data_IF_371609933937
#
_entry.id   IF_371609933937
#
_cell.length_a   1.000
_cell.length_b   1.000
_cell.length_c   1.000
_cell.angle_alpha   90.00
_cell.angle_beta   90.00
_cell.angle_gamma   90.00
#
_symmetry.space_group_name_H-M   'P 1'
#
loop_
_entity.id
_entity.type
_entity.pdbx_description
1 polymer ?
#
# COMPACT_ATOMS: atom_id res chain seq x y z
N UNK A 1 5.43 19.31 -19.31
CA UNK A 1 5.20 17.45 -18.96
C UNK A 1 3.79 17.89 -18.20
N UNK A 2 2.50 17.99 -18.50
CA UNK A 2 1.24 17.97 -18.13
C UNK A 2 1.00 17.23 -16.84
N UNK A 3 1.11 17.38 -15.73
CA UNK A 3 1.34 16.50 -14.40
C UNK A 3 -0.25 15.19 -14.48
N UNK A 4 -1.35 15.64 -15.12
CA UNK A 4 -2.13 15.01 -15.15
C UNK A 4 -2.02 13.78 -16.45
N UNK A 5 -1.20 13.90 -17.09
CA UNK A 5 -0.08 12.20 -17.62
C UNK A 5 0.13 11.66 -16.23
N UNK A 6 0.87 12.07 -15.48
CA UNK A 6 1.03 11.17 -14.23
C UNK A 6 -0.16 10.86 -13.04
N UNK A 7 -1.11 11.61 -12.92
CA UNK A 7 -1.99 11.48 -12.17
C UNK A 7 -2.85 9.95 -13.03
N UNK A 8 -3.09 10.35 -14.65
CA UNK A 8 -3.93 9.49 -15.23
C UNK A 8 -3.29 7.42 -15.04
N UNK A 9 -1.43 7.75 -15.30
CA UNK A 9 -0.85 6.84 -15.45
C UNK A 9 -0.77 6.18 -13.88
N UNK A 10 -0.90 6.81 -12.85
CA UNK A 10 -0.95 5.99 -11.89
C UNK A 10 -2.14 5.66 -11.17
N UNK A 11 -3.48 6.46 -11.68
CA UNK A 11 -5.07 6.11 -11.62
C UNK A 11 -5.10 4.67 -11.84
N UNK A 12 -4.77 4.45 -13.22
CA UNK A 12 -5.58 3.20 -14.26
C UNK A 12 -4.08 2.10 -13.58
N UNK A 13 -2.86 1.92 -13.17
CA UNK A 13 -1.99 1.57 -12.18
C UNK A 13 -2.97 0.79 -11.25
N UNK A 14 -3.11 1.71 -10.03
CA UNK A 14 -3.24 1.10 -9.39
C UNK A 14 -4.83 0.81 -8.60
N UNK A 15 -5.70 1.28 -9.60
CA UNK A 15 -6.85 0.38 -10.04
C UNK A 15 -7.01 -0.78 -10.08
N UNK A 16 -5.93 -1.26 -11.58
CA UNK A 16 -5.28 -3.00 -11.68
C UNK A 16 -5.00 -3.37 -10.53
N UNK A 17 -3.82 -2.87 -9.50
CA UNK A 17 -3.29 -3.28 -8.70
C UNK A 17 -4.11 -3.93 -7.29
N UNK A 18 -4.79 -2.53 -6.68
CA UNK A 18 -5.49 -2.45 -5.68
C UNK A 18 -7.06 -3.65 -6.15
N UNK A 19 -7.63 -3.42 -6.73
CA UNK A 19 -8.43 -4.58 -7.57
C UNK A 19 -8.01 -6.38 -7.46
N UNK A 20 -6.75 -6.40 -8.09
CA UNK A 20 -6.14 -7.55 -8.12
C UNK A 20 -6.28 -8.45 -6.68
N UNK A 21 -6.35 -7.23 -5.34
CA UNK A 21 -6.37 -7.75 -4.24
C UNK A 21 -6.90 -8.65 -4.01
N UNK A 22 -8.30 -7.76 -4.47
CA UNK A 22 -9.59 -8.49 -4.09
C UNK A 22 -9.92 -9.70 -4.74
N UNK A 23 -9.78 -9.49 -6.38
CA UNK A 23 -10.06 -11.10 -6.76
C UNK A 23 -9.17 -12.07 -6.55
N UNK A 24 -8.07 -11.82 -6.39
CA UNK A 24 -7.15 -12.95 -5.63
C UNK A 24 -7.25 -13.42 -4.57
N UNK A 25 -8.10 -12.56 -3.77
CA UNK A 25 -8.25 -13.49 -2.46
C UNK A 25 -9.26 -14.20 -2.17
N UNK A 26 -10.29 -13.58 -2.98
CA UNK A 26 -12.00 -14.09 -3.28
C UNK A 26 -11.84 -15.21 -3.98
N UNK A 27 -11.38 -15.43 -5.27
CA UNK A 27 -11.06 -16.41 -6.26
C UNK A 27 -10.19 -17.66 -5.49
N UNK A 28 -9.10 -17.12 -4.24
CA UNK A 28 -8.05 -18.44 -3.84
C UNK A 28 -9.41 -18.70 -2.81
N UNK A 29 -10.33 -18.08 -1.81
CA UNK A 29 -10.95 -18.79 -1.22
C UNK A 29 -12.10 -19.83 -2.03
N UNK A 30 -12.25 -19.35 -3.39
CA UNK A 30 -13.65 -20.07 -3.95
C UNK A 30 -12.71 -21.34 -4.53
N UNK A 31 -11.42 -21.23 -4.54
CA UNK A 31 -11.10 -22.51 -5.18
C UNK A 31 -10.71 -23.27 -3.69
N UNK A 32 -10.96 -23.46 -2.90
CA UNK A 32 -11.00 -23.86 -1.32
C UNK A 32 -9.68 -23.53 -0.83
N UNK A 33 -9.17 -22.64 -0.99
CA UNK A 33 -7.68 -22.12 -0.07
C UNK A 33 -8.46 -22.06 1.07
N UNK A 34 -7.21 -22.41 2.22
CA UNK A 34 -7.07 -21.70 3.73
C UNK A 34 -6.69 -20.56 3.59
N UNK A 35 -7.00 -20.19 5.22
CA UNK A 35 -6.38 -18.88 5.35
C UNK A 35 -4.97 -18.77 5.18
N UNK A 36 -4.14 -19.76 5.62
CA UNK A 36 -2.75 -19.80 5.37
C UNK A 36 -2.32 -19.59 3.80
N UNK A 37 -2.70 -20.75 3.03
CA UNK A 37 -2.75 -20.24 1.37
C UNK A 37 -2.58 -19.00 0.91
N UNK A 38 -4.12 -18.09 1.49
CA UNK A 38 -4.43 -17.06 1.21
C UNK A 38 -3.33 -15.78 1.56
N UNK A 39 -2.90 -16.26 2.77
CA UNK A 39 -1.80 -15.45 3.64
C UNK A 39 -0.62 -15.42 2.84
N UNK A 40 -0.09 -16.83 2.42
CA UNK A 40 0.82 -16.92 1.55
C UNK A 40 0.70 -16.34 0.22
N UNK A 41 -0.05 -16.60 -0.69
CA UNK A 41 -0.42 -15.55 -1.87
C UNK A 41 -0.19 -14.13 -1.65
N UNK A 42 -1.07 -13.74 -0.06
CA UNK A 42 -1.05 -11.74 0.21
C UNK A 42 0.48 -11.47 0.27
N UNK A 43 1.50 -12.34 0.72
CA UNK A 43 2.60 -11.78 1.22
C UNK A 43 3.35 -11.86 -0.39
N UNK A 44 3.40 -12.69 -1.00
CA UNK A 44 3.87 -12.23 -2.52
C UNK A 44 3.40 -10.87 -3.20
N UNK A 45 2.52 -10.28 -2.49
CA UNK A 45 2.41 -8.98 -3.09
C UNK A 45 3.52 -7.28 -2.35
N UNK A 46 4.53 -8.28 -1.21
CA UNK A 46 5.68 -7.25 -0.77
C UNK A 46 6.56 -8.25 -1.26
N UNK A 47 7.12 -9.43 -1.13
CA UNK A 47 8.07 -10.07 -0.89
C UNK A 47 8.94 -9.99 -2.75
N UNK A 48 8.74 -10.21 -4.12
CA UNK A 48 9.19 -9.83 -4.69
C UNK A 48 9.56 -8.29 -5.18
N UNK A 49 8.43 -7.56 -4.68
CA UNK A 49 8.93 -5.96 -5.21
C UNK A 49 10.14 -5.42 -4.06
N UNK A 50 9.84 -6.08 -2.79
CA UNK A 50 11.22 -5.81 -1.66
C UNK A 50 12.57 -6.00 -1.98
N UNK A 51 12.85 -7.49 -3.11
CA UNK A 51 14.04 -7.55 -3.69
C UNK A 51 14.38 -6.76 -5.09
N UNK A 52 13.55 -6.31 -5.41
CA UNK A 52 13.77 -5.83 -6.87
C UNK A 52 13.63 -3.81 -6.96
N UNK A 53 13.20 -3.66 -5.91
CA UNK A 53 13.05 -2.13 -5.79
C UNK A 53 14.12 -1.66 -6.48
N UNK A 54 15.51 -2.05 -5.82
CA UNK A 54 16.20 -1.54 -6.18
C UNK A 54 16.75 -1.30 -7.80
N UNK A 55 16.22 -2.44 -8.37
CA UNK A 55 16.74 -3.03 -9.76
C UNK A 55 15.76 -1.76 -10.65
N UNK A 56 14.42 -1.62 -9.94
CA UNK A 56 13.56 -0.70 -10.67
C UNK A 56 14.35 0.86 -10.73
N UNK A 57 14.84 1.11 -9.49
CA UNK A 57 15.07 2.45 -9.49
C UNK A 57 16.05 2.33 -10.53
N UNK A 58 17.34 1.77 -10.45
CA UNK A 58 18.32 1.34 -11.64
C UNK A 58 17.87 1.64 -13.24
N UNK A 59 16.65 0.64 -12.80
CA UNK A 59 16.51 1.35 -14.76
C UNK A 59 15.24 2.52 -15.29
N UNK A 60 15.57 2.68 -14.47
CA UNK A 60 14.38 4.21 -13.97
C UNK A 60 15.27 5.29 -14.71
N UNK A 61 16.46 5.60 -13.62
CA UNK A 61 18.31 5.93 -14.01
C UNK A 61 18.81 6.05 -15.50
N UNK A 62 18.39 4.52 -15.86
CA UNK A 62 18.80 4.06 -17.37
C UNK A 62 18.07 4.41 -18.54
N UNK A 63 17.17 4.31 -18.26
CA UNK A 63 15.95 4.07 -19.14
C UNK A 63 14.99 4.91 -19.50
N UNK A 64 14.93 5.87 -18.33
CA UNK A 64 14.05 6.86 -18.06
C UNK A 64 12.66 6.61 -17.76
N UNK A 65 11.78 7.26 -17.73
CA UNK A 65 10.08 7.02 -16.90
C UNK A 65 9.49 5.67 -18.14
N UNK A 66 9.46 5.51 -19.18
CA UNK A 66 8.52 5.19 -20.39
C UNK A 66 8.76 3.63 -20.38
N UNK A 67 10.05 2.90 -20.58
CA UNK A 67 10.20 1.82 -20.22
C UNK A 67 10.28 0.85 -19.00
N UNK A 68 10.28 1.76 -17.44
CA UNK A 68 9.79 1.02 -16.37
C UNK A 68 8.21 0.64 -16.60
N UNK A 69 7.08 2.01 -16.88
CA UNK A 69 5.87 1.70 -16.85
C UNK A 69 5.57 0.78 -17.56
N UNK A 70 6.41 0.91 -19.19
CA UNK A 70 5.73 -0.86 -20.05
C UNK A 70 5.37 -1.74 -19.37
N UNK A 71 7.02 -2.30 -18.85
CA UNK A 71 6.78 -3.27 -17.63
C UNK A 71 6.17 -3.30 -16.91
N UNK A 72 6.04 -2.20 -16.30
CA UNK A 72 4.42 -2.73 -14.85
C UNK A 72 3.20 -2.77 -15.86
N UNK A 73 2.70 -2.34 -16.86
CA UNK A 73 1.86 -2.57 -17.73
C UNK A 73 1.77 -4.37 -18.25
N UNK A 74 3.18 -4.45 -18.44
CA UNK A 74 3.38 -6.17 -18.93
C UNK A 74 3.03 -6.76 -17.66
N UNK A 75 3.95 -6.36 -16.50
CA UNK A 75 3.59 -7.27 -15.14
C UNK A 75 2.36 -7.76 -14.79
N UNK A 76 1.15 -6.57 -15.01
CA UNK A 76 -0.17 -6.24 -14.81
C UNK A 76 -0.73 -6.93 -15.84
N UNK A 77 -0.61 -6.86 -16.98
CA UNK A 77 -1.03 -7.97 -17.97
C UNK A 77 -1.04 -9.22 -17.73
N UNK A 78 0.58 -10.13 -16.99
CA UNK A 78 0.67 -11.18 -16.78
C UNK A 78 -0.24 -11.78 -15.68
N UNK A 79 -0.13 -11.03 -15.06
CA UNK A 79 -0.97 -11.28 -13.43
C UNK A 79 -2.40 -11.29 -13.55
N UNK A 80 -2.90 -10.96 -14.61
CA UNK A 80 -4.30 -10.98 -15.13
C UNK A 80 -5.04 -11.43 -16.15
N UNK A 81 -4.33 -12.13 -17.03
CA UNK A 81 -4.97 -12.97 -17.62
C UNK A 81 -4.24 -14.02 -17.43
N UNK A 82 -3.15 -14.49 -16.58
CA UNK A 82 -2.87 -16.18 -16.04
C UNK A 82 -3.85 -16.25 -15.04
N UNK A 83 -4.00 -16.12 -14.21
CA UNK A 83 -5.09 -16.91 -13.45
C UNK A 83 -6.90 -17.06 -14.06
N UNK A 84 -7.09 -15.83 -15.43
CA UNK A 84 -7.90 -16.24 -15.56
C UNK A 84 -8.48 -17.48 -17.13
N UNK A 85 -7.42 -17.64 -17.37
CA UNK A 85 -6.93 -18.78 -18.80
C UNK A 85 -6.55 -19.82 -17.71
N UNK A 86 -5.96 -19.92 -16.45
CA UNK A 86 -5.98 -21.36 -15.51
C UNK A 86 -6.09 -20.96 -13.91
N UNK A 87 -7.50 -20.56 -13.70
CA UNK A 87 -7.61 -20.36 -12.59
C UNK A 87 -7.19 -21.46 -11.25
N UNK A 88 -6.11 -21.21 -10.22
CA UNK A 88 -5.11 -22.29 -9.63
C UNK A 88 -4.61 -21.68 -8.66
N UNK A 89 -4.69 -21.67 -7.27
CA UNK A 89 -3.96 -21.01 -6.49
C UNK A 89 -2.08 -20.55 -6.69
N UNK A 90 -1.30 -21.38 -7.54
CA UNK A 90 -0.21 -21.20 -8.53
C UNK A 90 -0.47 -19.66 -9.40
N UNK A 91 -1.33 -20.12 -10.38
CA UNK A 91 -1.28 -18.86 -10.97
C UNK A 91 -1.85 -17.48 -10.46
N UNK A 92 -2.92 -17.68 -9.06
CA UNK A 92 -3.10 -16.53 -7.98
C UNK A 92 -1.52 -16.07 -7.32
N UNK A 93 -0.86 -16.59 -7.39
CA UNK A 93 0.90 -16.63 -6.61
C UNK A 93 1.11 -16.28 -7.65
N UNK A 94 1.35 -16.15 -8.80
CA UNK A 94 2.03 -15.40 -9.70
C UNK A 94 1.36 -14.16 -10.10
N UNK A 95 0.39 -14.09 -9.86
CA UNK A 95 -0.42 -12.90 -9.75
C UNK A 95 0.00 -11.66 -8.94
N UNK A 96 -0.57 -12.20 -7.51
CA UNK A 96 0.10 -11.38 -6.80
C UNK A 96 2.05 -10.77 -7.02
N UNK A 97 2.61 -11.91 -6.75
CA UNK A 97 4.30 -11.36 -7.43
C UNK A 97 4.06 -10.00 -8.19
N UNK A 98 3.62 -10.49 -9.52
CA UNK A 98 3.49 -9.53 -10.88
C UNK A 98 2.94 -7.95 -10.66
N UNK A 99 1.55 -8.30 -9.67
CA UNK A 99 1.15 -7.00 -9.43
C UNK A 99 1.39 -6.13 -8.66
N UNK A 100 1.91 -7.01 -7.40
CA UNK A 100 2.98 -6.33 -6.10
C UNK A 100 4.18 -5.25 -6.76
N UNK A 101 5.22 -6.58 -7.41
CA UNK A 101 6.16 -6.04 -8.24
C UNK A 101 5.73 -4.26 -9.23
N UNK A 102 4.67 -4.81 -9.85
CA UNK A 102 4.26 -3.31 -10.90
C UNK A 102 3.85 -2.42 -9.87
N UNK A 103 3.14 -2.32 -8.86
CA UNK A 103 3.01 -1.44 -7.55
C UNK A 103 4.42 -0.93 -7.68
N UNK A 104 5.08 -1.15 -6.95
CA UNK A 104 6.85 -0.48 -6.52
C UNK A 104 7.49 -0.06 -7.93
N UNK A 105 7.23 -0.50 -9.04
CA UNK A 105 7.13 0.00 -10.38
C UNK A 105 6.84 1.72 -10.51
N UNK A 106 5.48 1.42 -10.20
CA UNK A 106 4.43 2.76 -10.27
C UNK A 106 4.90 3.66 -9.55
N UNK A 107 5.00 3.13 -8.53
CA UNK A 107 6.03 4.20 -7.05
C UNK A 107 7.17 4.85 -7.47
N UNK A 108 8.16 4.25 -7.97
CA UNK A 108 9.42 4.46 -8.33
C UNK A 108 9.14 5.75 -9.34
N UNK A 109 8.59 4.86 -10.69
CA UNK A 109 8.40 5.74 -11.85
C UNK A 109 8.01 7.07 -12.01
N UNK A 110 6.59 6.79 -11.34
CA UNK A 110 5.53 8.29 -11.50
C UNK A 110 5.75 8.95 -10.25
N UNK A 111 6.94 8.68 -9.33
CA UNK A 111 7.55 9.20 -8.18
C UNK A 111 8.83 10.35 -8.82
N UNK A 112 8.93 9.67 -9.55
CA UNK A 112 10.21 10.68 -10.66
C UNK A 112 9.72 11.20 -11.27
N UNK A 113 8.79 10.81 -12.44
CA UNK A 113 8.55 11.89 -13.35
C UNK A 113 7.61 13.15 -12.70
N UNK A 114 7.09 12.67 -11.42
CA UNK A 114 6.36 14.25 -10.59
C UNK A 114 6.85 15.04 -10.13
N UNK A 115 8.57 13.88 -10.40
CA UNK A 115 9.26 15.34 -9.41
C UNK A 115 10.19 16.27 -10.75
N UNK A 116 10.30 15.40 -11.68
CA UNK A 116 10.38 16.21 -12.72
C UNK A 116 9.14 16.98 -13.70
N UNK A 117 8.22 17.08 -13.41
CA UNK A 117 7.39 17.92 -13.80
C UNK A 117 7.20 18.78 -13.14
N UNK A 118 7.40 20.13 -14.37
CA UNK A 118 7.35 21.59 -14.20
C UNK A 118 8.89 22.36 -13.61
N UNK A 119 8.57 23.42 -12.70
CA UNK A 119 9.82 23.61 -11.73
C UNK A 119 9.90 23.42 -10.32
N UNK A 120 11.58 23.31 -10.08
CA UNK A 120 11.40 22.76 -8.50
C UNK A 120 10.66 23.16 -7.56
N UNK A 121 10.19 24.59 -7.62
CA UNK A 121 8.75 24.86 -6.75
C UNK A 121 7.56 24.01 -6.84
N UNK A 122 7.16 23.81 -7.79
CA UNK A 122 6.05 22.67 -7.81
C UNK A 122 6.07 21.47 -7.80
N UNK A 123 7.36 20.76 -7.67
CA UNK A 123 7.34 19.30 -6.96
C UNK A 123 6.31 18.51 -5.59
N UNK A 124 6.14 19.55 -5.06
CA UNK A 124 5.30 19.33 -3.54
C UNK A 124 3.54 19.21 -4.11
N UNK A 125 3.26 19.96 -5.21
CA UNK A 125 1.62 20.29 -5.89
C UNK A 125 1.91 18.67 -7.23
N UNK A 126 3.22 18.72 -7.79
CA UNK A 126 2.82 17.61 -8.35
C UNK A 126 3.27 16.07 -7.79
N UNK A 127 3.36 16.03 -6.53
CA UNK A 127 3.67 15.15 -5.54
C UNK A 127 2.34 14.43 -5.01
N UNK A 128 1.22 16.01 -4.76
CA UNK A 128 0.48 15.60 -4.33
C UNK A 128 -0.67 15.10 -4.99
N UNK A 129 -0.69 16.04 -7.04
CA UNK A 129 -1.89 15.13 -7.54
C UNK A 129 -1.10 13.69 -7.92
N UNK A 130 0.17 13.34 -7.84
CA UNK A 130 0.76 12.03 -8.33
C UNK A 130 -0.16 11.07 -6.88
N UNK A 131 0.08 11.32 -6.00
CA UNK A 131 -0.63 10.79 -4.72
C UNK A 131 -2.73 10.35 -4.60
N UNK A 132 -3.00 11.76 -5.38
CA UNK A 132 -4.68 11.54 -5.64
C UNK A 132 -4.82 10.59 -6.63
N UNK A 133 -3.75 10.50 -7.65
CA UNK A 133 -3.80 9.47 -8.97
C UNK A 133 -4.23 8.49 -8.13
N UNK A 134 -3.43 7.77 -7.47
CA UNK A 134 -3.05 6.90 -6.63
C UNK A 134 -4.09 6.42 -6.07
N UNK A 135 -4.79 7.18 -5.06
CA UNK A 135 -5.71 7.11 -4.13
C UNK A 135 -7.16 6.72 -4.85
N UNK A 136 -7.58 6.95 -6.25
CA UNK A 136 -8.54 7.41 -7.08
C UNK A 136 -8.61 5.77 -7.24
N UNK A 137 -7.24 4.92 -7.83
CA UNK A 137 -7.26 3.71 -7.95
C UNK A 137 -6.75 2.41 -6.31
N UNK A 138 -7.20 3.15 -5.56
CA UNK A 138 -6.93 2.28 -4.09
C UNK A 138 -8.78 1.92 -4.25
N UNK A 139 -9.46 3.14 -4.51
CA UNK A 139 -10.92 3.02 -4.46
C UNK A 139 -11.85 2.21 -5.03
N UNK A 140 -11.26 2.77 -6.56
CA UNK A 140 -11.92 1.86 -7.54
C UNK A 140 -11.49 0.75 -7.97
N UNK A 141 -10.66 0.14 -7.67
CA UNK A 141 -9.56 -1.09 -7.77
C UNK A 141 -10.77 -2.03 -7.03
N UNK A 142 -10.81 -2.11 -6.16
CA UNK A 142 -11.75 -3.39 -4.69
C UNK A 142 -13.28 -3.12 -5.30
N UNK A 143 -13.83 -1.79 -5.30
CA UNK A 143 -15.27 -1.90 -5.89
C UNK A 143 -15.66 -2.06 -7.21
N UNK A 144 -14.87 -2.02 -8.55
CA UNK A 144 -14.81 -2.36 -9.78
C UNK A 144 -14.60 -3.82 -9.68
N UNK A 145 -13.93 -4.33 -9.13
CA UNK A 145 -13.41 -6.24 -8.98
C UNK A 145 -14.65 -6.86 -8.24
N UNK A 146 -15.08 -6.40 -7.09
CA UNK A 146 -16.14 -6.90 -6.62
C UNK A 146 -17.03 -6.71 -7.11
N UNK A 147 -17.65 -5.69 -7.86
CA UNK A 147 -19.11 -5.82 -8.69
C UNK A 147 -18.91 -6.76 -9.96
N UNK A 148 -17.22 -6.84 -10.48
CA UNK A 148 -17.06 -7.96 -11.98
C UNK A 148 -16.99 -9.21 -11.54
N UNK A 149 -16.35 -9.71 -9.88
CA UNK A 149 -16.94 -11.17 -9.15
C UNK A 149 -18.39 -11.44 -9.17
N UNK A 150 -18.85 -10.95 -8.34
CA UNK A 150 -20.55 -10.86 -8.60
C UNK A 150 -21.39 -11.18 -9.80
N UNK A 151 -20.88 -9.78 -11.03
CA UNK A 151 -21.52 -10.23 -11.86
C UNK A 151 -21.20 -10.97 -13.16
N UNK A 152 -20.20 -11.45 -12.99
CA UNK A 152 -19.31 -12.04 -14.36
C UNK A 152 -18.28 -13.49 -14.04
N UNK A 153 -18.40 -13.29 -12.81
CA UNK A 153 -17.14 -14.59 -12.17
C UNK A 153 -16.10 -14.34 -11.84
N UNK A 154 -14.96 -14.93 -11.36
CA UNK A 154 -13.89 -14.91 -10.99
C UNK A 154 -12.74 -14.78 -11.86
N UNK A 155 -13.04 -15.41 -12.83
CA UNK A 155 -12.45 -15.67 -14.21
C UNK A 155 -12.31 -14.55 -15.44
N UNK A 156 -13.87 -13.81 -15.24
CA UNK A 156 -13.93 -12.43 -16.03
C UNK A 156 -13.66 -11.25 -15.37
N UNK A 157 -13.84 -11.40 -13.94
CA UNK A 157 -13.76 -10.39 -12.82
C UNK A 157 -12.13 -10.46 -13.61
N UNK A 158 -10.76 -11.23 -13.04
CA UNK A 158 -9.30 -11.38 -13.27
C UNK A 158 -9.31 -10.65 -14.58
N UNK A 159 -10.09 -11.04 -15.96
CA UNK A 159 -9.60 -10.19 -17.25
C UNK A 159 -10.42 -8.87 -17.56
N UNK A 160 -11.20 -8.26 -16.64
CA UNK A 160 -11.53 -6.78 -16.33
C UNK A 160 -10.36 -5.98 -15.76
N UNK A 161 -9.75 -6.44 -15.08
CA UNK A 161 -8.64 -6.11 -14.59
C UNK A 161 -7.11 -5.26 -15.56
N UNK A 162 -7.83 -6.41 -16.66
CA UNK A 162 -6.68 -6.35 -17.93
C UNK A 162 -7.00 -4.79 -18.92
N UNK A 163 -7.93 -4.61 -18.71
CA UNK A 163 -8.47 -3.10 -19.29
C UNK A 163 -7.71 -2.05 -19.21
N UNK A 164 -7.25 -2.08 -17.70
CA UNK A 164 -6.61 -1.28 -17.10
C UNK A 164 -4.81 -0.85 -17.54
N UNK A 165 -4.11 -1.87 -17.51
CA UNK A 165 -3.07 -2.39 -18.05
C UNK A 165 -3.38 -1.99 -19.53
N UNK A 166 -3.86 -2.09 -20.33
CA UNK A 166 -3.96 -2.17 -21.94
C UNK A 166 -4.54 -0.47 -21.70
N UNK A 167 -5.31 0.13 -21.33
CA UNK A 167 -5.03 1.74 -21.45
C UNK A 167 -3.82 2.34 -21.05
N UNK A 168 -3.28 1.39 -20.37
CA UNK A 168 -1.94 1.88 -19.57
C UNK A 168 -0.62 2.18 -20.85
N UNK A 169 -0.73 1.50 -21.51
CA UNK A 169 -0.07 1.19 -22.80
C UNK A 169 -0.07 2.25 -23.96
N UNK A 170 -1.89 2.38 -23.85
CA UNK A 170 -2.33 3.12 -25.14
C UNK A 170 -1.80 4.55 -24.59
N UNK A 171 -2.37 4.80 -23.07
CA UNK A 171 -1.64 6.25 -23.24
C UNK A 171 -0.28 6.73 -22.92
N UNK A 172 0.72 5.71 -22.81
CA UNK A 172 1.97 5.57 -22.85
C UNK A 172 2.90 5.77 -24.26
N UNK A 173 2.06 4.97 -25.40
CA UNK A 173 1.89 4.90 -26.85
C UNK A 173 1.62 6.40 -27.52
N UNK A 174 0.43 7.05 -26.91
CA UNK A 174 0.12 8.60 -27.05
C UNK A 174 0.53 9.77 -26.69
N UNK A 175 1.54 9.34 -25.54
CA UNK A 175 1.81 10.38 -24.60
C UNK A 175 3.43 10.59 -25.39
N UNK A 176 4.52 9.49 -26.03
CA UNK A 176 5.39 9.62 -27.11
C UNK A 176 6.73 10.15 -26.20
N UNK A 177 7.21 11.20 -26.28
CA UNK A 177 8.27 11.54 -25.63
C UNK A 177 8.00 12.54 -24.68
N UNK A 178 6.70 13.02 -23.81
CA UNK A 178 5.97 13.64 -22.96
C UNK A 178 6.72 12.86 -22.11
N UNK A 179 7.22 11.89 -21.39
CA UNK A 179 7.75 11.37 -20.69
C UNK A 179 8.99 11.78 -19.90
N UNK A 180 9.86 11.71 -18.77
CA UNK A 180 11.01 12.05 -18.91
C UNK A 180 12.32 11.44 -19.32
N UNK A 181 12.91 12.02 -20.25
CA UNK A 181 14.15 10.90 -20.97
C UNK A 181 14.81 10.51 -19.61
N UNK A 182 16.40 9.56 -20.19
CA UNK A 182 17.29 9.00 -19.50
C UNK A 182 17.62 10.87 -19.41
N UNK A 183 18.15 11.32 -20.37
CA UNK A 183 19.21 12.68 -19.95
C UNK A 183 17.88 13.31 -19.02
N UNK A 184 16.48 13.60 -18.75
CA UNK A 184 16.07 14.73 -17.93
C UNK A 184 16.32 13.74 -16.48
N UNK A 185 16.33 12.34 -16.31
CA UNK A 185 16.38 12.03 -15.05
C UNK A 185 17.81 11.95 -14.64
N UNK A 186 18.76 11.52 -15.71
CA UNK A 186 20.52 11.66 -15.15
C UNK A 186 20.81 13.45 -14.89
N UNK A 187 19.99 13.89 -15.74
CA UNK A 187 20.70 15.68 -14.82
C UNK A 187 20.08 16.49 -13.79
N UNK A 188 19.07 15.76 -13.22
CA UNK A 188 18.04 15.93 -12.03
C UNK A 188 19.05 15.14 -11.20
N UNK A 189 19.39 14.11 -11.21
CA UNK A 189 20.32 13.19 -10.09
C UNK A 189 21.52 13.93 -9.83
N UNK A 190 22.22 14.77 -10.47
CA UNK A 190 23.38 15.56 -9.77
C UNK A 190 24.26 14.91 -9.45
N UNK A 191 25.66 15.11 -9.68
CA UNK A 191 27.14 14.12 -9.15
C UNK A 191 26.67 13.16 -8.01
N UNK A 192 25.67 14.18 -6.98
CA UNK A 192 25.47 13.08 -5.33
C UNK A 192 24.86 11.74 -5.61
N UNK A 193 24.18 11.26 -6.69
CA UNK A 193 23.19 10.26 -6.61
C UNK A 193 23.69 9.01 -6.42
N UNK A 194 25.72 8.15 -5.81
CA UNK A 194 25.79 7.33 -5.77
C UNK A 194 26.24 7.75 -4.31
N UNK A 195 25.90 8.09 -2.92
CA UNK A 195 26.12 7.57 -1.68
C UNK A 195 25.94 5.77 -1.70
N UNK A 196 26.71 5.28 -2.06
CA UNK A 196 26.84 3.76 -1.97
C UNK A 196 26.83 3.67 -0.39
N UNK A 197 26.46 2.81 0.24
CA UNK A 197 25.95 2.46 1.44
C UNK A 197 27.07 2.63 2.51
N UNK A 198 27.61 3.56 3.39
CA UNK A 198 27.93 3.60 4.15
C UNK A 198 28.07 2.00 5.26
N UNK A 199 28.85 1.66 5.67
CA UNK A 199 29.12 -0.01 6.52
C UNK A 199 28.15 -0.90 6.41
N UNK A 200 28.22 -2.13 6.25
CA UNK A 200 26.78 -3.18 6.75
C UNK A 200 26.38 -2.79 8.25
N UNK A 201 26.91 -2.40 8.76
CA UNK A 201 26.61 -2.14 10.74
C UNK A 201 26.21 -0.79 10.56
N UNK A 202 25.83 0.54 9.66
CA UNK A 202 25.97 1.54 10.40
C UNK A 202 24.45 1.75 10.75
N UNK A 203 24.11 1.50 10.04
CA UNK A 203 22.11 1.79 9.92
C UNK A 203 21.66 0.91 11.40
N UNK A 204 22.40 0.10 11.81
CA UNK A 204 22.21 -0.49 13.14
C UNK A 204 21.98 0.37 14.39
N UNK A 205 23.31 1.23 14.18
CA UNK A 205 23.40 2.40 15.31
C UNK A 205 22.41 3.48 15.35
N UNK A 206 21.37 3.18 14.29
CA UNK A 206 20.26 4.30 14.16
C UNK A 206 19.34 3.93 15.32
N UNK A 207 18.77 2.48 15.55
CA UNK A 207 18.36 1.65 16.56
C UNK A 207 18.49 2.36 17.64
N UNK A 208 19.61 2.40 18.10
CA UNK A 208 20.04 3.22 19.38
C UNK A 208 19.37 4.42 19.88
N UNK A 209 19.16 5.14 18.49
CA UNK A 209 18.30 6.66 18.83
C UNK A 209 16.97 6.50 19.71
N UNK A 210 17.13 6.48 20.50
CA UNK A 210 15.84 6.24 21.32
C UNK A 210 14.59 6.97 21.45
N UNK A 211 14.42 8.00 20.37
CA UNK A 211 13.31 9.13 19.47
C UNK A 211 12.94 8.36 18.40
N UNK A 212 14.13 8.41 17.20
CA UNK A 212 14.27 7.46 16.01
C UNK A 212 13.62 5.75 16.17
N UNK A 213 14.07 5.69 17.33
CA UNK A 213 13.58 4.18 17.37
C UNK A 213 11.60 4.43 17.66
N UNK A 214 11.49 5.09 19.08
CA UNK A 214 9.89 4.92 19.44
C UNK A 214 9.28 5.59 18.03
N UNK A 215 9.12 6.33 16.75
CA UNK A 215 9.00 7.09 15.86
C UNK A 215 8.42 6.10 14.64
N UNK A 216 10.13 4.80 14.46
CA UNK A 216 9.75 3.61 13.85
C UNK A 216 9.06 2.74 13.99
N UNK A 217 8.83 2.19 15.30
CA UNK A 217 8.13 1.79 16.31
C UNK A 217 6.15 2.06 14.93
N UNK A 218 6.18 3.15 15.28
CA UNK A 218 4.55 4.01 14.85
C UNK A 218 4.64 3.78 13.75
N UNK A 219 5.54 3.98 12.85
CA UNK A 219 5.52 4.04 10.84
C UNK A 219 5.44 2.33 10.44
N UNK A 220 6.17 1.72 11.72
CA UNK A 220 5.96 0.22 10.78
C UNK A 220 4.17 -0.27 11.54
N UNK A 221 3.89 0.07 12.84
CA UNK A 221 2.92 -0.30 13.31
C UNK A 221 1.54 0.22 12.53
N UNK A 222 1.77 1.39 12.20
CA UNK A 222 0.33 2.10 11.48
C UNK A 222 -0.16 1.03 10.40
N UNK A 223 0.70 1.21 9.36
CA UNK A 223 0.76 0.71 7.72
C UNK A 223 0.52 -0.75 7.92
N UNK A 224 1.50 -1.35 8.67
CA UNK A 224 0.94 -2.96 9.28
C UNK A 224 -1.02 -3.12 9.80
N UNK A 225 -1.60 -2.14 10.43
CA UNK A 225 -2.48 -2.60 10.50
C UNK A 225 -3.68 -2.71 9.44
N UNK A 226 -3.31 -1.12 8.70
CA UNK A 226 -3.95 -1.22 7.74
C UNK A 226 -3.92 -2.35 6.84
N UNK A 227 -2.68 -3.06 6.44
CA UNK A 227 -2.78 -4.34 5.67
C UNK A 227 -3.42 -5.61 6.35
N UNK A 228 -3.58 -5.79 7.29
CA UNK A 228 -3.90 -6.77 8.34
C UNK A 228 -5.74 -6.41 8.13
N UNK A 229 -6.21 -5.38 7.58
CA UNK A 229 -7.39 -4.90 7.84
C UNK A 229 -8.00 -5.29 6.10
N UNK A 230 -7.00 -4.98 5.64
CA UNK A 230 -6.40 -5.53 4.05
C UNK A 230 -7.10 -6.66 3.37
N UNK A 231 -6.21 -7.67 4.33
CA UNK A 231 -6.65 -9.33 4.24
C UNK A 231 -7.68 -9.72 5.00
N UNK A 232 -7.90 -9.23 6.21
CA UNK A 232 -8.88 -10.02 6.66
C UNK A 232 -10.36 -10.05 6.16
N UNK A 233 -10.62 -8.80 5.53
CA UNK A 233 -12.17 -7.71 5.49
C UNK A 233 -12.55 -9.06 3.49
N UNK A 234 -11.53 -9.62 2.95
CA UNK A 234 -12.06 -10.81 2.41
C UNK A 234 -12.30 -11.93 2.85
N UNK A 235 -11.55 -12.26 4.16
CA UNK A 235 -11.28 -13.69 4.34
C UNK A 235 -12.64 -13.66 5.33
N UNK A 236 -12.69 -12.75 6.21
CA UNK A 236 -13.88 -12.45 7.44
C UNK A 236 -15.29 -12.64 6.56
N UNK A 237 -15.07 -11.91 4.99
CA UNK A 237 -16.31 -10.99 4.19
C UNK A 237 -16.90 -12.54 3.84
N UNK A 238 -16.07 -13.15 2.85
CA UNK A 238 -16.46 -14.35 2.59
C UNK A 238 -17.17 -15.42 3.23
N UNK A 239 -16.63 -15.45 4.43
CA UNK A 239 -17.02 -16.55 6.07
C UNK A 239 -17.87 -16.38 6.14
N UNK A 240 -18.39 -15.21 6.23
CA UNK A 240 -20.21 -14.75 6.94
C UNK A 240 -20.92 -14.49 5.44
N UNK A 241 -20.52 -14.91 4.27
CA UNK A 241 -21.71 -14.45 3.14
C UNK A 241 -21.74 -13.20 3.02
N UNK A 242 -20.71 -12.67 2.76
CA UNK A 242 -21.32 -11.61 2.42
C UNK A 242 -20.87 -11.00 0.44
N UNK A 243 -21.24 -10.37 -0.35
CA UNK A 243 -21.26 -10.63 -1.46
C UNK A 243 -19.83 -9.59 -2.02
N UNK A 244 -18.76 -10.33 -3.20
CA UNK A 244 -17.87 -9.30 -3.59
C UNK A 244 -17.65 -8.51 -3.46
N UNK A 245 -19.30 -7.54 -4.12
CA UNK A 245 -19.40 -6.52 -4.44
C UNK A 245 -19.44 -5.47 -2.84
N UNK A 246 -19.93 -5.93 -2.10
CA UNK A 246 -19.73 -6.16 -0.52
C UNK A 246 -18.63 -5.46 0.05
N UNK A 247 -18.00 -6.30 -0.15
CA UNK A 247 -16.60 -6.41 0.53
C UNK A 247 -15.59 -5.71 -0.17
N UNK A 248 -15.70 -5.26 -1.71
CA UNK A 248 -15.54 -4.10 -2.25
C UNK A 248 -15.84 -2.91 -2.08
N UNK A 249 -17.08 -2.73 -2.06
CA UNK A 249 -17.91 -1.52 -1.44
C UNK A 249 -17.20 -1.08 -0.31
N UNK A 250 -16.54 -1.80 0.99
CA UNK A 250 -16.16 -2.04 2.10
C UNK A 250 -15.11 -0.78 1.90
N UNK A 251 -14.13 -1.77 1.29
CA UNK A 251 -12.76 -1.11 1.21
C UNK A 251 -12.38 0.34 0.04
N UNK A 252 -13.41 0.17 -0.65
CA UNK A 252 -13.52 1.39 -1.22
C UNK A 252 -14.11 2.90 0.09
N UNK A 253 -15.06 2.39 0.87
CA UNK A 253 -15.54 2.91 1.68
C UNK A 253 -14.19 3.42 2.87
N UNK A 254 -13.23 2.77 3.04
CA UNK A 254 -11.84 2.86 3.21
C UNK A 254 -11.49 4.32 2.64
N UNK A 255 -11.01 3.56 1.50
CA UNK A 255 -10.67 4.50 0.32
C UNK A 255 -11.10 6.18 0.53
N UNK A 256 -12.20 5.90 0.53
CA UNK A 256 -12.99 7.67 0.75
C UNK A 256 -12.53 8.40 1.75
N UNK A 257 -13.02 7.12 3.06
CA UNK A 257 -12.78 8.19 4.37
C UNK A 257 -10.71 8.49 4.43
N UNK A 258 -9.56 7.52 4.11
CA UNK A 258 -8.59 8.14 3.49
C UNK A 258 -8.57 9.49 2.77
N UNK A 259 -9.35 9.33 1.71
CA UNK A 259 -9.20 10.79 0.84
C UNK A 259 -9.63 12.18 1.90
N UNK A 260 -10.74 11.65 2.17
CA UNK A 260 -11.77 13.09 2.89
C UNK A 260 -11.08 13.88 3.94
N UNK A 261 -10.24 12.84 5.16
CA UNK A 261 -9.69 12.90 5.94
C UNK A 261 -8.49 13.80 5.82
N UNK A 262 -7.37 13.46 4.58
CA UNK A 262 -6.53 14.09 3.84
C UNK A 262 -6.76 15.32 3.93
N UNK A 263 -7.87 15.61 2.96
CA UNK A 263 -8.19 17.18 2.92
C UNK A 263 -8.41 17.93 4.24
N UNK A 264 -8.80 17.22 4.92
CA UNK A 264 -9.09 17.86 6.79
C UNK A 264 -7.56 17.90 7.11
N UNK A 265 -6.52 17.31 6.66
CA UNK A 265 -5.49 17.38 7.62
C UNK A 265 -4.67 18.59 8.05
N UNK A 266 -4.64 19.51 7.32
CA UNK A 266 -4.40 20.94 7.39
C UNK A 266 -4.65 21.75 8.78
N UNK A 267 -5.62 21.38 8.85
CA UNK A 267 -6.88 22.13 10.37
C UNK A 267 -6.09 21.19 11.20
N UNK A 268 -6.43 19.69 11.48
CA UNK A 268 -5.86 18.94 12.39
C UNK A 268 -4.42 18.89 12.65
N UNK A 269 -3.45 18.71 11.80
CA UNK A 269 -2.17 18.93 12.13
C UNK A 269 -1.98 20.62 12.62
N UNK A 270 -2.54 21.64 13.24
CA UNK A 270 -2.18 22.73 13.63
C UNK A 270 -2.79 22.25 15.11
N UNK A 271 -3.86 21.88 15.19
CA UNK A 271 -4.81 21.75 16.66
C UNK A 271 -4.14 20.79 17.55
N UNK A 272 -3.18 19.63 17.69
CA UNK A 272 -2.92 18.69 18.51
C UNK A 272 -1.74 18.06 18.22
N UNK A 273 -0.82 17.70 19.63
CA UNK A 273 0.11 17.21 19.41
C UNK A 273 0.23 15.64 18.92
N UNK A 274 1.37 15.09 17.97
CA UNK A 274 1.30 14.46 17.15
C UNK A 274 1.13 12.89 17.46
N UNK A 275 1.89 12.86 18.92
CA UNK A 275 2.10 11.67 19.68
C UNK A 275 0.50 11.03 20.40
N UNK A 276 -0.39 12.34 20.68
CA UNK A 276 -1.96 12.31 20.98
C UNK A 276 -3.08 11.54 19.50
N UNK A 277 -2.60 12.20 18.63
CA UNK A 277 -3.42 11.78 17.62
C UNK A 277 -3.30 10.11 17.21
N UNK A 278 -1.70 10.20 17.13
CA UNK A 278 -1.13 8.58 17.07
C UNK A 278 -1.63 7.34 17.66
N UNK A 279 -1.70 7.97 19.42
CA UNK A 279 -2.51 7.41 20.64
C UNK A 279 -4.01 7.12 20.09
N UNK A 280 -4.83 7.81 19.70
CA UNK A 280 -5.81 8.03 19.59
C UNK A 280 -6.42 6.86 18.27
N UNK A 281 -5.53 7.17 17.33
CA UNK A 281 -5.47 6.44 15.80
C UNK A 281 -5.01 4.65 16.58
N UNK A 282 -4.27 4.25 17.24
CA UNK A 282 -3.92 2.98 17.73
C UNK A 282 -5.30 2.30 18.55
N UNK A 283 -5.73 2.88 19.36
CA UNK A 283 -6.74 2.67 20.11
C UNK A 283 -8.00 2.43 19.05
N UNK A 284 -8.03 3.15 18.24
CA UNK A 284 -9.59 3.24 17.11
C UNK A 284 -9.10 1.79 16.28
N UNK A 285 -8.03 1.45 16.01
CA UNK A 285 -7.31 0.13 15.24
C UNK A 285 -7.74 -1.05 15.97
N UNK A 286 -6.77 -0.79 16.91
CA UNK A 286 -7.66 -1.95 18.33
C UNK A 286 -8.90 -2.23 18.39
N UNK A 287 -9.58 -1.43 18.77
CA UNK A 287 -11.03 -1.13 19.24
C UNK A 287 -11.90 -1.80 17.53
N UNK A 288 -11.55 -1.36 16.68
CA UNK A 288 -11.92 -2.12 15.44
C UNK A 288 -11.18 -3.76 14.98
N UNK A 289 -10.17 -4.25 15.71
CA UNK A 289 -10.45 -5.32 15.50
C UNK A 289 -11.22 -6.03 16.50
N UNK A 290 -10.87 -5.35 17.61
CA UNK A 290 -11.86 -6.48 18.29
C UNK A 290 -13.89 -6.07 18.41
N UNK A 291 -13.89 -5.26 17.35
CA UNK A 291 -15.17 -5.26 16.96
C UNK A 291 -15.48 -6.50 15.59
N UNK A 292 -14.28 -6.30 14.85
CA UNK A 292 -14.02 -7.54 13.87
C UNK A 292 -14.37 -8.85 13.90
N UNK A 293 -13.59 -8.92 15.68
CA UNK A 293 -13.42 -10.33 15.84
C UNK A 293 -15.12 -10.93 16.19
N UNK A 294 -16.21 -10.27 16.67
CA UNK A 294 -17.79 -10.84 17.57
C UNK A 294 -18.39 -10.23 16.29
N UNK A 295 -18.39 -8.74 15.48
CA UNK A 295 -19.72 -8.31 14.50
C UNK A 295 -19.15 -9.01 13.27
N UNK A 296 -20.38 -9.20 12.72
CA UNK A 296 -20.84 -9.82 11.06
C UNK A 296 -21.94 -8.54 10.84
N UNK A 297 -22.43 -7.80 11.30
CA UNK A 297 -23.59 -6.77 10.66
C UNK A 297 -22.85 -5.74 9.77
N UNK A 298 -23.43 -5.76 8.45
CA UNK A 298 -22.48 -5.10 7.59
C UNK A 298 -22.56 -3.94 7.52
N UNK A 299 -23.32 -3.25 8.04
CA UNK A 299 -23.33 -1.71 8.47
C UNK A 299 -22.44 -1.67 9.14
N UNK A 300 -22.21 -2.23 10.34
CA UNK A 300 -20.27 -1.89 11.71
C UNK A 300 -19.67 -2.02 11.04
N UNK A 301 -19.66 -3.34 9.32
CA UNK A 301 -18.55 -3.42 8.92
C UNK A 301 -17.82 -1.81 7.82
N UNK A 302 -19.24 -1.04 7.94
CA UNK A 302 -18.38 -0.15 6.77
C UNK A 302 -17.94 0.93 7.61
N UNK A 303 -18.85 1.01 8.80
CA UNK A 303 -18.38 1.62 10.30
C UNK A 303 -16.69 1.86 10.13
N UNK A 304 -16.59 0.21 10.49
CA UNK A 304 -15.34 0.15 10.60
C UNK A 304 -14.56 0.57 9.57
N UNK A 305 -14.76 0.17 8.32
CA UNK A 305 -13.99 0.41 7.05
C UNK A 305 -13.26 1.45 7.00
N UNK A 306 -14.45 2.55 7.20
CA UNK A 306 -14.28 4.37 7.63
C UNK A 306 -13.46 4.34 8.53
N UNK A 307 -13.71 4.25 9.69
CA UNK A 307 -12.47 4.18 11.16
C UNK A 307 -11.06 3.83 10.42
N UNK A 308 -11.07 2.62 10.21
CA UNK A 308 -9.90 1.91 9.58
C UNK A 308 -9.12 3.14 8.54
N UNK A 309 -9.89 3.29 7.91
CA UNK A 309 -9.28 4.55 6.27
C UNK A 309 -9.20 5.66 7.70
N UNK A 310 -9.86 6.28 8.29
CA UNK A 310 -9.34 7.62 9.38
C UNK A 310 -8.24 7.37 9.35
N UNK A 311 -7.91 6.39 10.20
CA UNK A 311 -6.66 5.80 10.95
C UNK A 311 -5.57 5.43 10.29
N UNK A 312 -5.54 5.38 8.69
CA UNK A 312 -4.28 5.45 8.05
C UNK A 312 -4.25 6.64 7.22
N UNK A 313 -5.66 7.31 6.60
CA UNK A 313 -5.28 8.68 6.10
C UNK A 313 -4.43 9.95 7.02
N UNK A 314 -4.79 9.75 8.78
CA UNK A 314 -4.12 10.62 9.44
C UNK A 314 -2.76 10.16 9.73
N UNK A 315 -2.49 8.90 9.75
CA UNK A 315 -1.31 8.12 10.80
C UNK A 315 -0.23 8.66 9.89
N UNK A 316 -0.36 7.96 8.42
CA UNK A 316 0.56 7.37 7.69
C UNK A 316 1.55 8.83 7.33
N UNK A 317 0.77 10.85 7.07
CA UNK A 317 1.42 11.47 6.95
C UNK A 317 2.32 12.06 8.16
N UNK A 318 1.59 12.40 9.49
CA UNK A 318 1.68 12.41 10.75
C UNK A 318 3.40 11.46 10.94
N UNK A 319 3.21 10.26 10.89
CA UNK A 319 4.01 9.73 11.21
C UNK A 319 5.71 9.80 10.31
N UNK A 320 5.04 10.13 8.87
CA UNK A 320 6.23 10.80 8.23
C UNK A 320 7.09 11.73 8.86
N UNK A 321 6.21 12.88 8.86
CA UNK A 321 6.77 14.37 9.35
C UNK A 321 7.62 14.13 10.48
N UNK A 322 7.52 13.22 11.65
CA UNK A 322 7.64 12.87 12.99
C UNK A 322 8.80 12.24 12.42
N UNK A 323 8.91 10.64 11.44
CA UNK A 323 10.40 10.59 10.74
C UNK A 323 11.29 11.29 10.65
N UNK A 324 10.83 12.33 9.87
CA UNK A 324 12.16 13.10 9.00
C UNK A 324 12.63 14.32 10.11
N UNK A 325 11.75 14.96 10.94
CA UNK A 325 11.81 15.48 12.41
C UNK A 325 13.03 14.66 13.20
N UNK A 326 12.83 13.49 13.89
CA UNK A 326 13.89 12.37 14.40
C UNK A 326 14.76 12.11 13.65
N UNK A 327 15.00 12.14 12.62
CA UNK A 327 15.85 11.79 12.15
C UNK A 327 17.53 12.38 11.99
N UNK A 328 18.58 11.61 12.22
CA UNK A 328 19.60 12.42 12.20
C UNK A 328 20.28 13.21 11.36
N UNK A 329 20.84 14.14 11.75
CA UNK A 329 21.27 15.36 10.10
C UNK A 329 22.84 14.49 9.32
N UNK A 330 22.83 14.83 8.45
CA UNK A 330 23.10 13.66 7.37
C UNK A 330 23.47 12.20 7.29
N UNK A 331 22.40 11.57 8.01
CA UNK A 331 21.81 10.23 8.16
C UNK A 331 20.50 9.70 7.62
N UNK A 332 19.75 11.06 7.36
CA UNK A 332 18.19 11.11 6.55
C UNK A 332 18.38 9.94 5.50
N UNK A 333 18.51 9.44 4.91
CA UNK A 333 18.96 9.19 3.57
C UNK A 333 19.21 7.00 4.29
N UNK A 334 19.73 6.64 4.75
CA UNK A 334 20.19 5.22 6.08
C UNK A 334 18.82 5.36 6.40
N UNK A 335 18.21 6.28 7.73
CA UNK A 335 17.40 6.14 8.22
C UNK A 335 16.38 5.96 7.26
N UNK A 336 15.70 6.53 6.17
CA UNK A 336 14.37 6.76 5.17
C UNK A 336 14.78 4.82 4.74
N UNK A 337 15.90 4.49 4.19
CA UNK A 337 15.89 3.10 3.86
C UNK A 337 15.67 2.30 4.86
N UNK A 338 16.43 2.27 6.14
CA UNK A 338 16.02 1.23 7.21
C UNK A 338 14.16 1.29 7.10
N UNK A 339 13.35 2.67 7.64
CA UNK A 339 12.45 2.79 7.84
C UNK A 339 11.36 1.21 6.45
N UNK A 340 11.75 1.62 5.43
CA UNK A 340 11.50 1.20 4.09
C UNK A 340 11.59 -0.31 4.65
N UNK A 341 12.93 -0.99 4.59
CA UNK A 341 12.81 -2.29 4.90
C UNK A 341 12.22 -2.84 5.97
N UNK A 342 11.98 -2.33 7.45
CA UNK A 342 11.21 -2.62 8.14
C UNK A 342 9.60 -2.75 7.66
N UNK A 343 9.20 -1.56 7.24
CA UNK A 343 7.95 -1.04 6.38
C UNK A 343 7.66 -2.99 5.72
N UNK A 344 8.40 -3.07 4.75
CA UNK A 344 7.93 -3.95 3.32
C UNK A 344 8.46 -5.11 3.82
N UNK A 345 9.15 -5.49 4.96
CA UNK A 345 8.95 -7.17 5.93
C UNK A 345 7.69 -6.97 6.79
N UNK A 346 7.23 -5.74 7.56
CA UNK A 346 6.25 -5.57 8.32
C UNK A 346 4.86 -6.26 7.55
N UNK A 347 5.20 -5.36 6.27
CA UNK A 347 3.79 -5.80 5.08
C UNK A 347 3.69 -7.49 4.52
N UNK A 348 4.99 -7.75 4.29
CA UNK A 348 5.36 -9.14 3.93
C UNK A 348 4.59 -9.83 4.86
N UNK A 349 5.36 -9.75 6.11
CA UNK A 349 5.18 -10.95 6.76
C UNK A 349 3.36 -10.64 8.23
N UNK A 350 2.73 -10.08 7.65
CA UNK A 350 1.14 -9.34 7.97
C UNK A 350 0.74 -10.61 7.69
N UNK A 351 0.38 -10.32 6.38
CA UNK A 351 -0.46 -12.01 5.70
C UNK A 351 -0.26 -12.69 6.03
N UNK A 352 1.09 -13.66 6.13
CA UNK A 352 1.49 -14.80 6.52
C UNK A 352 1.57 -15.10 7.94
N UNK A 353 1.97 -14.31 8.93
CA UNK A 353 1.23 -14.45 10.20
C UNK A 353 -0.14 -14.68 10.51
N UNK A 354 -1.34 -13.70 9.87
CA UNK A 354 -2.41 -13.98 9.97
C UNK A 354 -3.02 -15.20 9.08
N UNK A 355 -2.62 -15.46 8.03
CA UNK A 355 -2.99 -16.73 7.15
C UNK A 355 -2.64 -17.77 8.25
N UNK A 356 -1.27 -18.14 9.13
CA UNK A 356 -0.69 -19.16 9.12
C UNK A 356 -1.36 -19.65 10.97
N UNK A 357 -1.57 -18.34 11.55
CA UNK A 357 -2.28 -18.07 12.79
C UNK A 357 -3.92 -18.48 12.58
N UNK A 358 -4.60 -17.87 11.26
CA UNK A 358 -5.69 -17.82 11.16
C UNK A 358 -6.21 -19.08 11.06
N UNK A 359 -5.12 -20.04 10.40
CA UNK A 359 -5.88 -21.60 10.14
C UNK A 359 -5.84 -22.38 11.39
N UNK A 360 -4.44 -21.93 12.11
CA UNK A 360 -4.77 -23.09 13.26
C UNK A 360 -5.55 -22.53 14.12
N UNK A 361 -5.61 -21.24 14.73
CA UNK A 361 -6.37 -20.72 15.82
C UNK A 361 -7.78 -20.52 15.24
N UNK A 362 -8.29 -19.80 14.31
CA UNK A 362 -8.95 -19.37 13.61
C UNK A 362 -8.86 -17.90 13.32
N UNK A 363 -9.84 -17.20 12.61
CA UNK A 363 -9.47 -15.25 12.37
C UNK A 363 -9.76 -14.83 14.11
N UNK A 364 -10.84 -15.12 14.68
CA UNK A 364 -11.26 -14.16 15.96
C UNK A 364 -9.80 -13.96 17.09
N UNK A 365 -9.63 -15.13 17.31
CA UNK A 365 -8.14 -14.62 17.87
C UNK A 365 -7.07 -14.40 17.24
N UNK A 366 -7.05 -14.34 16.02
CA UNK A 366 -5.90 -13.33 15.58
C UNK A 366 -6.34 -11.71 15.26
N UNK A 367 -7.36 -11.58 15.41
CA UNK A 367 -7.99 -9.96 15.50
C UNK A 367 -8.38 -9.90 17.07
N UNK A 368 -7.97 -11.02 18.08
CA UNK A 368 -7.90 -10.34 19.17
C UNK A 368 -6.64 -10.04 19.58
N UNK A 369 -5.95 -10.79 19.38
CA UNK A 369 -4.06 -10.39 19.33
C UNK A 369 -3.95 -9.13 18.54
N UNK A 370 -4.48 -9.05 17.28
CA UNK A 370 -4.01 -7.55 17.05
C UNK A 370 -4.58 -6.39 18.10
N UNK A 371 -5.86 -6.81 18.18
CA UNK A 371 -6.42 -5.42 19.08
C UNK A 371 -5.17 -5.47 20.13
N UNK A 372 -5.17 -6.52 20.82
CA UNK A 372 -3.91 -6.21 22.05
C UNK A 372 -2.84 -5.59 21.57
N UNK A 373 -2.52 -6.03 20.58
CA UNK A 373 -1.16 -4.91 19.72
C UNK A 373 -1.25 -3.73 19.53
N UNK A 374 -2.30 -3.26 19.38
CA UNK A 374 -2.75 -1.71 18.93
C UNK A 374 -3.42 -1.23 20.37
N UNK A 375 -3.99 -1.92 21.46
CA UNK A 375 -3.86 -1.02 22.46
C UNK A 375 -2.48 -0.94 23.32
N UNK A 376 -1.83 -2.13 22.95
CA UNK A 376 -0.43 -1.21 23.66
C UNK A 376 0.35 -0.32 23.02
N UNK A 377 -0.28 -0.34 21.45
CA UNK A 377 0.62 0.59 20.48
C UNK A 377 -0.24 1.87 21.08
N UNK A 378 -1.55 2.31 21.50
CA UNK A 378 -1.98 3.29 22.09
C UNK A 378 -1.19 3.78 23.34
N UNK A 379 -1.36 2.26 24.36
CA UNK A 379 -0.11 3.07 25.34
C UNK A 379 0.81 3.50 25.52
N UNK A 380 1.81 3.03 24.26
CA UNK A 380 3.00 3.20 24.05
C UNK A 380 3.02 4.70 23.20
N UNK A 381 2.19 5.33 22.43
CA UNK A 381 1.83 6.43 22.45
C UNK A 381 1.89 7.86 23.12
N UNK A 382 1.07 7.42 24.41
CA UNK A 382 0.90 8.08 25.71
C UNK A 382 2.03 8.16 26.48
N UNK A 383 2.73 7.17 26.50
CA UNK A 383 4.35 7.30 27.01
C UNK A 383 4.62 8.65 26.18
N UNK A 384 4.71 8.11 25.02
CA UNK A 384 5.40 9.19 24.29
C UNK A 384 5.43 10.58 24.66
N UNK A 385 3.94 10.53 24.09
CA UNK A 385 3.48 12.25 24.37
C UNK A 385 3.89 12.81 25.65
N UNK A 386 4.10 12.30 26.45
CA UNK A 386 4.79 12.79 27.63
C UNK A 386 6.38 13.25 27.93
N UNK A 387 7.25 12.55 27.02
CA UNK A 387 8.69 12.77 26.99
C UNK A 387 8.96 13.28 25.86
N UNK A 388 8.06 13.79 24.90
CA UNK A 388 8.28 14.94 23.50
C UNK A 388 7.36 16.03 24.28
#
# INVERSE_FOLDING_TARGET
MKVLLVVLLAALSCTSVFGSRVVVSITALHLGATSAEVGGIMSLYFLPPMLLSMSMGRLVDRAGVALPMALVAVLLLTGHVLPAAWPSLWTLAISAACTGTAFVGVLIALSSAAALSGRPEDRAVNFSWFTMGTGVGVGLGPLLSGIAIDGLGDRMASLTLGIWPVALLLVLALAGRRLPTVTAVAAAAGPAAIAAPAGRMAWLGLLREARLRAVLTANVMGPAGYEVFLFVLPVQGTRIGLSASTIGSLLAASAVAIFVVRLAMPIVARRVREWNIIMALFLALGSCFLLLSVVTQTWILYVISIVMGIAQGLGQPLMMSMFFSASPEGRKGEAAGLRGILQNTCSAASPLLMGGLGSILGLGPVLLAASVVYAWGGWFAHRQSRRW
#
